data_IF_104777813632
#
_entry.id   IF_104777813632
#
_cell.length_a   1.000
_cell.length_b   1.000
_cell.length_c   1.000
_cell.angle_alpha   90.00
_cell.angle_beta   90.00
_cell.angle_gamma   90.00
#
_symmetry.space_group_name_H-M   'P 1'
#
loop_
_entity.id
_entity.type
_entity.pdbx_description
1 polymer ?
#
# COMPACT_ATOMS: atom_id res chain seq x y z
N UNK A 1 -37.63 0.38 -17.40
CA UNK A 1 -37.05 0.09 -16.46
C UNK A 1 -36.13 0.43 -15.67
N UNK A 2 -36.12 1.39 -14.41
CA UNK A 2 -35.34 2.18 -13.41
C UNK A 2 -33.58 1.57 -13.14
N UNK A 3 -33.09 1.71 -13.66
CA UNK A 3 -31.58 1.45 -13.39
C UNK A 3 -31.61 1.46 -11.52
N UNK A 4 -31.85 0.84 -10.56
CA UNK A 4 -31.13 0.62 -9.27
C UNK A 4 -29.94 -0.34 -8.93
N UNK A 5 -28.76 0.76 -10.13
CA UNK A 5 -27.97 0.09 -9.49
C UNK A 5 -26.68 0.79 -8.49
N UNK A 6 -28.19 1.44 -7.67
CA UNK A 6 -27.48 2.50 -6.41
C UNK A 6 -27.37 2.10 -5.82
N UNK A 7 -25.86 2.23 -4.89
CA UNK A 7 -25.79 1.97 -3.50
C UNK A 7 -26.11 0.32 -2.62
N UNK A 8 -26.25 -0.57 -3.24
CA UNK A 8 -26.29 -1.78 -2.68
C UNK A 8 -25.24 -2.31 -1.84
N UNK A 9 -25.79 -3.30 -1.03
CA UNK A 9 -24.31 -4.00 -0.28
C UNK A 9 -23.10 -4.73 -1.49
N UNK A 10 -23.40 -5.06 -2.51
CA UNK A 10 -23.27 -5.75 -3.64
C UNK A 10 -21.99 -4.73 -4.52
N UNK A 11 -22.39 -3.51 -4.15
CA UNK A 11 -21.64 -2.45 -5.20
C UNK A 11 -20.34 -2.25 -4.38
N UNK A 12 -20.32 -2.90 -3.30
CA UNK A 12 -19.05 -2.60 -2.01
C UNK A 12 -18.61 -3.95 -2.37
N UNK A 13 -18.83 -5.12 -2.43
CA UNK A 13 -18.26 -6.24 -2.29
C UNK A 13 -16.62 -6.10 -3.15
N UNK A 14 -16.58 -5.55 -4.71
CA UNK A 14 -15.08 -5.66 -5.27
C UNK A 14 -14.28 -4.67 -4.59
N UNK A 15 -14.58 -3.40 -4.19
CA UNK A 15 -13.60 -2.68 -3.45
C UNK A 15 -12.97 -3.44 -2.52
N UNK A 16 -14.00 -3.77 -1.42
CA UNK A 16 -13.51 -4.09 -0.17
C UNK A 16 -12.40 -5.44 -0.85
N UNK A 17 -13.17 -6.46 -1.36
CA UNK A 17 -12.59 -7.96 -1.88
C UNK A 17 -11.24 -7.31 -2.07
N UNK A 18 -10.82 -6.32 -2.89
CA UNK A 18 -9.90 -5.56 -3.44
C UNK A 18 -9.21 -5.62 -2.18
N UNK A 19 -9.50 -4.46 -1.45
CA UNK A 19 -8.57 -3.71 -0.43
C UNK A 19 -8.27 -4.82 0.53
N UNK A 20 -8.75 -6.00 1.33
CA UNK A 20 -8.79 -6.99 1.98
C UNK A 20 -7.67 -7.83 0.89
N UNK A 21 -7.69 -8.04 -0.24
CA UNK A 21 -7.20 -9.14 -1.20
C UNK A 21 -5.67 -8.35 -1.13
N UNK A 22 -5.47 -7.02 -1.46
CA UNK A 22 -3.64 -6.49 -1.68
C UNK A 22 -3.03 -6.57 -0.06
N UNK A 23 -3.98 -6.07 0.98
CA UNK A 23 -3.42 -6.49 2.41
C UNK A 23 -2.87 -8.07 2.89
N UNK A 24 -3.54 -8.57 2.40
CA UNK A 24 -3.14 -10.17 2.84
C UNK A 24 -2.16 -10.66 1.34
N UNK A 25 -2.35 -9.67 0.59
CA UNK A 25 -1.08 -10.55 -0.37
C UNK A 25 0.24 -9.34 0.06
N UNK A 26 0.18 -8.49 0.23
CA UNK A 26 1.49 -7.72 0.66
C UNK A 26 1.44 -7.91 1.83
N UNK A 27 0.91 -8.18 2.97
CA UNK A 27 1.72 -8.75 4.25
C UNK A 27 2.73 -9.36 4.18
N UNK A 28 2.95 -10.97 3.83
CA UNK A 28 4.15 -11.77 3.72
C UNK A 28 5.55 -10.74 3.01
N UNK A 29 5.00 -9.90 2.31
CA UNK A 29 6.44 -9.22 1.97
C UNK A 29 6.37 -8.09 2.56
N UNK A 30 5.75 -7.39 3.55
CA UNK A 30 6.25 -6.50 4.46
C UNK A 30 6.78 -7.40 5.78
N UNK A 31 6.35 -7.91 5.65
CA UNK A 31 6.74 -8.55 7.54
C UNK A 31 8.50 -9.25 6.53
N UNK A 32 8.42 -9.92 5.62
CA UNK A 32 9.91 -9.94 5.40
C UNK A 32 10.95 -8.93 5.23
N UNK A 33 10.40 -8.18 4.43
CA UNK A 33 10.80 -6.69 4.27
C UNK A 33 11.45 -6.08 5.79
N UNK A 34 10.55 -5.99 6.63
CA UNK A 34 10.93 -5.11 8.14
C UNK A 34 11.67 -6.27 8.95
N UNK A 35 11.75 -7.96 8.39
CA UNK A 35 12.78 -8.35 9.75
C UNK A 35 13.45 -9.21 9.05
N UNK A 36 13.97 -9.14 7.78
CA UNK A 36 14.97 -9.80 7.12
C UNK A 36 15.91 -8.91 6.22
N UNK A 37 14.89 -7.68 6.08
CA UNK A 37 15.92 -6.77 4.82
C UNK A 37 16.00 -5.76 5.88
N UNK A 38 17.59 -4.51 5.65
CA UNK A 38 18.30 -4.23 6.68
C UNK A 38 17.75 -2.90 6.34
N UNK A 39 16.82 -2.43 5.59
CA UNK A 39 16.99 -0.62 5.00
C UNK A 39 15.91 -0.55 6.34
N UNK A 40 14.72 -1.44 5.58
CA UNK A 40 13.25 -1.42 6.08
C UNK A 40 13.40 -1.41 8.03
N UNK A 41 13.83 -2.22 7.90
CA UNK A 41 14.34 -2.60 9.68
C UNK A 41 14.77 -1.39 10.36
N UNK A 42 16.17 -1.02 9.80
CA UNK A 42 16.55 0.45 10.61
C UNK A 42 15.55 1.44 10.54
N UNK A 43 15.06 1.79 9.71
CA UNK A 43 13.94 2.99 9.80
C UNK A 43 12.78 2.82 10.88
N UNK A 44 12.66 1.24 11.50
CA UNK A 44 12.23 0.82 12.17
C UNK A 44 12.56 1.30 13.70
N UNK A 45 13.84 0.92 13.40
CA UNK A 45 14.49 1.17 14.92
C UNK A 45 14.87 2.32 14.93
N UNK A 46 15.10 3.55 14.24
CA UNK A 46 15.35 4.51 13.95
C UNK A 46 14.12 5.72 14.80
N UNK A 47 12.73 5.29 14.01
CA UNK A 47 11.95 5.77 14.82
C UNK A 47 11.29 5.86 16.29
N UNK A 48 12.16 4.26 16.32
CA UNK A 48 11.64 3.45 18.13
C UNK A 48 12.60 4.25 18.91
N UNK A 49 14.18 4.57 18.25
CA UNK A 49 15.10 5.12 19.04
C UNK A 49 14.48 6.55 19.51
N UNK A 50 14.02 7.23 18.21
CA UNK A 50 13.74 9.11 18.48
C UNK A 50 12.41 9.18 19.27
N UNK A 51 11.54 8.08 19.38
CA UNK A 51 10.33 7.67 20.23
C UNK A 51 10.60 7.83 21.74
N UNK A 52 11.59 6.99 22.12
CA UNK A 52 11.70 6.42 23.30
C UNK A 52 12.71 7.15 23.98
N UNK A 53 13.89 8.08 23.13
CA UNK A 53 14.80 8.48 24.03
C UNK A 53 14.79 9.98 23.93
N UNK A 54 13.64 10.40 22.77
CA UNK A 54 13.38 12.03 22.54
C UNK A 54 14.51 12.97 21.53
N UNK A 55 15.40 11.50 21.07
CA UNK A 55 16.78 12.44 20.23
C UNK A 55 16.66 11.64 18.81
N UNK A 56 16.90 12.64 17.85
CA UNK A 56 16.49 11.61 16.40
C UNK A 56 17.97 11.30 16.24
N UNK A 57 17.84 9.86 15.23
CA UNK A 57 18.72 9.56 14.88
C UNK A 57 19.90 10.53 14.19
N UNK A 58 21.34 10.42 14.29
CA UNK A 58 22.07 11.45 13.13
C UNK A 58 21.83 11.43 11.78
N UNK A 59 21.41 10.14 11.27
CA UNK A 59 20.74 10.82 10.25
C UNK A 59 19.11 10.76 9.90
N UNK A 60 18.46 11.33 9.40
CA UNK A 60 16.90 10.95 8.95
C UNK A 60 16.01 11.01 8.25
N UNK A 61 16.61 10.28 7.14
CA UNK A 61 16.31 10.33 5.67
C UNK A 61 14.58 9.98 5.09
N UNK A 62 13.85 9.89 6.13
CA UNK A 62 12.51 9.58 5.80
C UNK A 62 12.05 10.40 7.08
N UNK A 63 12.08 11.24 7.55
CA UNK A 63 11.30 11.75 8.26
C UNK A 63 9.72 12.06 8.72
N UNK A 64 9.28 11.81 7.06
CA UNK A 64 7.63 12.11 7.20
C UNK A 64 6.83 10.62 7.82
N UNK A 65 7.82 9.35 7.06
CA UNK A 65 8.06 8.23 7.11
C UNK A 65 7.58 7.88 9.10
N UNK A 66 8.86 8.30 9.74
CA UNK A 66 9.22 8.36 10.95
C UNK A 66 8.21 8.96 12.31
N UNK A 67 7.87 10.18 11.81
CA UNK A 67 6.99 11.11 12.27
C UNK A 67 5.76 10.48 12.55
N UNK A 68 5.07 9.67 11.28
CA UNK A 68 4.18 9.26 11.23
C UNK A 68 3.95 7.70 12.28
N UNK A 69 5.30 7.09 12.27
CA UNK A 69 4.99 5.53 12.85
C UNK A 69 4.97 6.34 14.38
N UNK A 70 5.71 7.22 14.57
CA UNK A 70 5.52 8.09 16.29
C UNK A 70 4.54 8.16 16.32
N UNK A 71 3.50 9.06 15.58
CA UNK A 71 1.99 9.72 15.93
C UNK A 71 1.22 8.36 15.78
N UNK A 72 1.49 7.49 15.66
CA UNK A 72 0.83 6.05 15.12
C UNK A 72 0.96 5.45 16.52
N UNK A 73 2.12 5.37 17.07
CA UNK A 73 2.60 5.01 18.40
C UNK A 73 1.90 5.52 19.83
N UNK A 74 1.83 6.39 19.65
CA UNK A 74 1.29 7.88 20.26
C UNK A 74 -0.24 7.06 20.55
N UNK A 75 -1.04 6.86 20.05
CA UNK A 75 -2.51 6.33 19.43
C UNK A 75 -2.32 4.86 20.08
N UNK A 76 -1.64 3.88 19.17
CA UNK A 76 -1.26 2.22 19.60
C UNK A 76 -0.55 1.88 20.77
N UNK A 77 -0.95 2.61 22.08
CA UNK A 77 0.65 2.83 22.83
C UNK A 77 0.58 1.04 23.15
N UNK A 78 0.52 -0.15 22.73
CA UNK A 78 0.91 -1.48 23.28
C UNK A 78 1.14 -2.35 21.41
N UNK A 79 1.13 -1.48 20.28
CA UNK A 79 1.27 -1.73 19.35
C UNK A 79 2.61 -2.08 19.24
N UNK A 80 3.57 -2.93 19.01
CA UNK A 80 5.18 -2.75 18.31
C UNK A 80 5.14 -2.12 17.03
N UNK A 81 6.41 -0.70 16.80
CA UNK A 81 6.84 0.02 15.52
C UNK A 81 6.95 -1.14 14.30
N UNK A 82 7.40 -2.28 14.69
CA UNK A 82 7.04 -3.14 13.46
C UNK A 82 5.99 -3.11 13.24
N UNK A 83 5.01 -3.65 13.68
CA UNK A 83 3.28 -3.88 13.53
C UNK A 83 2.94 -2.86 13.05
N UNK A 84 2.90 -1.62 13.46
CA UNK A 84 2.46 -0.52 12.67
C UNK A 84 3.15 -0.10 11.30
N UNK A 85 4.22 -0.62 11.36
CA UNK A 85 5.29 0.02 10.14
C UNK A 85 4.32 -1.09 8.86
N UNK A 86 4.18 -2.71 9.49
CA UNK A 86 3.71 -3.53 8.93
C UNK A 86 2.14 -2.92 8.23
N UNK A 87 1.38 -2.26 9.35
CA UNK A 87 0.12 -1.61 9.05
C UNK A 87 0.01 -0.73 7.94
N UNK A 88 0.77 -0.08 8.57
CA UNK A 88 1.33 1.48 7.47
C UNK A 88 1.44 0.81 6.01
N UNK A 89 2.13 -0.11 5.80
CA UNK A 89 2.54 -0.33 4.37
C UNK A 89 1.55 -0.98 3.87
N UNK A 90 0.97 -1.92 4.51
CA UNK A 90 -0.39 -2.99 3.47
C UNK A 90 -1.63 -1.69 3.45
N UNK A 91 -1.89 -0.54 4.21
CA UNK A 91 -2.84 -0.06 4.34
C UNK A 91 -2.67 1.47 2.82
N UNK A 92 -1.44 1.63 2.73
CA UNK A 92 -0.87 2.58 1.97
C UNK A 92 -1.24 1.93 0.45
N UNK A 93 -0.70 0.19 0.26
CA UNK A 93 -1.34 -0.72 -0.95
C UNK A 93 -2.78 -0.57 -0.90
N UNK A 94 -3.81 -0.64 0.07
CA UNK A 94 -4.83 -1.07 -0.41
C UNK A 94 -5.29 0.41 -0.57
N UNK A 95 -5.18 1.53 0.02
CA UNK A 95 -5.40 2.80 -0.57
C UNK A 95 -5.19 3.43 -2.39
N UNK A 96 -3.80 2.85 -2.39
CA UNK A 96 -3.37 3.22 -3.65
C UNK A 96 -4.31 2.52 -4.74
N UNK A 97 -4.32 1.14 -4.44
CA UNK A 97 -5.40 0.06 -5.20
C UNK A 97 -6.48 0.62 -5.41
N UNK A 98 -7.41 1.20 -4.19
CA UNK A 98 -8.97 1.82 -4.81
C UNK A 98 -9.01 2.89 -5.30
N UNK A 99 -7.52 3.53 -5.20
CA UNK A 99 -7.71 4.54 -6.00
C UNK A 99 -7.69 4.38 -7.42
N UNK A 100 -6.89 3.46 -7.91
CA UNK A 100 -6.70 2.45 -9.61
C UNK A 100 -7.78 2.10 -9.61
N UNK A 101 -8.51 1.23 -8.84
CA UNK A 101 -9.73 1.14 -8.95
C UNK A 101 -10.93 1.95 -9.22
N UNK A 102 -11.05 2.89 -8.89
CA UNK A 102 -11.42 4.23 -8.73
C UNK A 102 -11.62 4.89 -10.27
N UNK A 103 -10.51 4.80 -10.43
CA UNK A 103 -10.00 5.67 -11.47
C UNK A 103 -10.60 5.04 -12.65
N UNK A 104 -9.76 3.07 -12.85
CA UNK A 104 -10.42 2.27 -13.74
C UNK A 104 -12.28 2.56 -14.18
N UNK A 105 -12.28 2.66 -12.78
CA UNK A 105 -14.32 2.96 -13.09
C UNK A 105 -15.05 4.08 -13.59
N UNK A 106 -13.99 5.32 -14.32
CA UNK A 106 -14.52 6.49 -14.78
C UNK A 106 -15.81 7.01 -15.00
N UNK A 107 -16.67 6.16 -15.25
CA UNK A 107 -18.13 6.31 -15.58
C UNK A 107 -19.01 6.22 -13.97
N UNK A 108 -18.37 6.65 -12.93
CA UNK A 108 -18.95 5.98 -11.72
C UNK A 108 -19.90 4.61 -11.24
N UNK A 109 -20.15 4.58 -10.21
CA UNK A 109 -20.91 3.49 -9.61
C UNK A 109 -21.96 2.82 -10.34
N UNK A 110 -22.64 3.47 -10.74
CA UNK A 110 -23.34 2.90 -12.33
C UNK A 110 -23.11 1.97 -13.17
N UNK A 111 -22.01 1.18 -12.90
CA UNK A 111 -21.25 0.48 -14.04
C UNK A 111 -21.62 -1.29 -13.69
N UNK A 112 -21.77 -1.69 -14.58
CA UNK A 112 -22.44 -3.25 -14.18
C UNK A 112 -21.26 -3.64 -13.07
N UNK A 113 -21.94 -4.92 -12.67
CA UNK A 113 -21.09 -5.76 -11.72
C UNK A 113 -19.91 -6.38 -12.46
N UNK A 114 -19.75 -7.12 -13.62
CA UNK A 114 -18.99 -7.75 -14.17
C UNK A 114 -17.51 -6.50 -14.35
N UNK A 115 -18.21 -5.27 -14.79
CA UNK A 115 -17.18 -4.62 -14.75
C UNK A 115 -16.47 -3.67 -13.50
N UNK A 116 -16.89 -3.95 -12.53
CA UNK A 116 -16.60 -3.52 -11.09
C UNK A 116 -15.89 -4.87 -11.32
N UNK A 117 -16.03 -5.94 -11.24
CA UNK A 117 -15.19 -7.10 -10.82
C UNK A 117 -13.90 -6.68 -11.94
N UNK A 118 -14.04 -6.83 -13.28
CA UNK A 118 -12.86 -6.53 -13.97
C UNK A 118 -11.93 -5.38 -13.79
N UNK A 119 -12.40 -4.39 -12.90
CA UNK A 119 -11.81 -3.12 -12.62
C UNK A 119 -11.01 -3.58 -11.22
N UNK A 120 -11.53 -4.29 -10.41
CA UNK A 120 -10.78 -4.44 -8.98
C UNK A 120 -9.52 -5.59 -9.64
N UNK A 121 -10.25 -6.58 -10.44
CA UNK A 121 -8.95 -7.68 -10.67
C UNK A 121 -8.32 -7.34 -11.63
N UNK A 122 -8.04 -6.04 -12.56
CA UNK A 122 -7.10 -5.14 -13.32
C UNK A 122 -6.30 -4.27 -12.38
N UNK A 123 -6.95 -3.72 -11.23
CA UNK A 123 -6.48 -3.07 -10.09
C UNK A 123 -5.17 -3.76 -9.46
N UNK A 124 -5.42 -5.23 -9.09
CA UNK A 124 -4.74 -6.28 -8.53
C UNK A 124 -3.77 -6.55 -8.92
N UNK A 125 -3.61 -6.73 -10.41
CA UNK A 125 -2.89 -7.11 -11.44
C UNK A 125 -1.52 -5.92 -11.79
N UNK A 126 -2.38 -4.92 -11.34
CA UNK A 126 -1.12 -3.74 -12.19
C UNK A 126 -0.71 -3.07 -10.48
N UNK A 127 -0.96 -4.11 -9.21
CA UNK A 127 -0.02 -3.70 -8.09
C UNK A 127 1.20 -5.55 -8.07
N UNK A 128 0.44 -6.18 -8.82
CA UNK A 128 1.25 -7.46 -8.58
C UNK A 128 1.71 -7.95 -10.17
N UNK A 129 1.65 -7.12 -10.99
CA UNK A 129 2.69 -7.22 -12.23
C UNK A 129 3.82 -6.21 -11.68
N UNK A 130 4.31 -5.94 -10.73
CA UNK A 130 5.28 -5.21 -10.00
C UNK A 130 6.32 -6.43 -9.38
N UNK A 131 5.79 -7.54 -8.73
CA UNK A 131 6.42 -8.76 -8.59
C UNK A 131 6.22 -9.89 -9.52
N UNK A 132 7.33 -9.81 -10.28
CA UNK A 132 7.69 -11.44 -10.63
C UNK A 132 8.25 -12.29 -9.65
N UNK A 133 8.15 -11.92 -8.67
CA UNK A 133 7.70 -12.95 -7.02
C UNK A 133 7.18 -14.01 -7.44
N UNK A 134 5.73 -13.97 -8.34
CA UNK A 134 4.97 -15.31 -8.43
C UNK A 134 5.98 -16.54 -9.12
N UNK A 135 7.40 -15.63 -10.59
CA UNK A 135 7.75 -16.53 -11.11
C UNK A 135 9.22 -17.41 -10.21
N UNK A 136 9.24 -16.50 -9.46
CA UNK A 136 10.74 -16.93 -8.16
C UNK A 136 10.26 -17.37 -7.02
N UNK A 137 9.14 -17.50 -6.47
CA UNK A 137 8.40 -18.05 -5.27
C UNK A 137 9.16 -19.63 -4.77
N UNK A 138 9.26 -20.27 -6.20
CA UNK A 138 9.90 -21.87 -5.38
C UNK A 138 11.01 -21.64 -5.36
N UNK A 139 11.93 -21.02 -5.93
CA UNK A 139 13.28 -20.73 -5.79
C UNK A 139 13.66 -19.57 -4.66
N UNK A 140 13.18 -19.43 -3.67
CA UNK A 140 13.19 -18.60 -2.81
C UNK A 140 13.91 -17.05 -3.12
N UNK A 141 13.45 -16.76 -4.53
CA UNK A 141 14.08 -15.47 -5.10
C UNK A 141 13.43 -14.55 -5.21
N UNK A 142 13.10 -13.95 -4.18
CA UNK A 142 12.02 -13.00 -3.72
C UNK A 142 12.95 -11.26 -4.46
N UNK A 143 13.97 -11.53 -4.47
CA UNK A 143 14.50 -9.99 -5.13
C UNK A 143 15.08 -10.07 -6.59
N UNK A 144 15.00 -10.83 -6.93
CA UNK A 144 15.19 -11.11 -9.01
C UNK A 144 14.37 -10.80 -9.69
N UNK A 145 12.95 -10.18 -9.16
CA UNK A 145 11.57 -10.02 -9.93
C UNK A 145 11.70 -8.49 -10.41
N UNK A 146 12.57 -7.52 -10.26
CA UNK A 146 12.45 -6.34 -10.84
C UNK A 146 12.93 -6.11 -12.65
N UNK A 147 12.28 -5.69 -12.86
CA UNK A 147 12.45 -5.29 -14.24
C UNK A 147 11.92 -3.66 -14.22
N UNK A 148 11.61 -2.91 -13.51
CA UNK A 148 11.66 -1.70 -12.40
C UNK A 148 11.93 -1.77 -11.45
N UNK A 149 12.64 -0.42 -10.81
CA UNK A 149 12.49 -0.72 -9.56
C UNK A 149 11.54 -0.16 -8.14
N UNK A 150 10.86 -1.35 -8.26
CA UNK A 150 9.66 -1.48 -6.93
C UNK A 150 10.67 -1.39 -5.79
N UNK A 151 11.10 -0.49 -5.01
CA UNK A 151 11.52 0.01 -4.20
C UNK A 151 10.80 -0.29 -2.75
N UNK A 152 10.44 -1.30 -2.60
CA UNK A 152 9.58 -2.57 -1.26
C UNK A 152 10.58 -1.59 -0.08
N UNK A 153 11.99 -1.55 -0.25
CA UNK A 153 12.57 -1.14 0.91
C UNK A 153 12.48 0.72 1.30
N UNK A 154 12.13 1.22 0.25
CA UNK A 154 12.04 3.01 0.69
C UNK A 154 10.78 3.24 1.13
N UNK A 155 10.48 3.39 2.21
CA UNK A 155 9.22 3.80 3.40
C UNK A 155 9.11 4.87 2.78
N UNK A 156 9.13 6.07 2.61
CA UNK A 156 9.12 6.84 1.22
C UNK A 156 8.46 7.28 0.57
N UNK A 157 9.27 6.31 -0.63
CA UNK A 157 8.64 5.96 -1.85
C UNK A 157 7.12 5.14 -1.61
N UNK A 158 7.03 4.07 -1.00
CA UNK A 158 6.02 3.54 -0.54
C UNK A 158 4.50 4.72 -0.09
N UNK A 159 4.86 5.25 0.78
CA UNK A 159 3.66 6.15 1.90
C UNK A 159 3.71 7.21 0.22
N UNK A 160 3.99 7.62 -1.16
CA UNK A 160 4.03 8.50 -1.73
C UNK A 160 3.14 7.66 -2.79
N UNK A 161 2.90 7.12 -2.65
CA UNK A 161 2.29 6.07 -3.74
C UNK A 161 0.84 6.74 -4.36
N UNK A 162 0.08 6.62 -2.79
CA UNK A 162 -1.40 7.48 -3.15
C UNK A 162 -1.49 8.94 -3.64
N UNK A 163 -0.32 9.67 -3.07
CA UNK A 163 -0.19 11.53 -3.39
C UNK A 163 0.36 11.21 -4.93
N UNK A 164 1.21 10.30 -5.45
CA UNK A 164 1.83 10.28 -6.47
C UNK A 164 0.77 10.11 -7.62
N UNK A 165 0.15 9.12 -7.49
CA UNK A 165 -1.18 8.66 -8.51
C UNK A 165 -2.46 9.98 -8.37
N UNK A 166 -2.65 10.71 -7.29
CA UNK A 166 -3.38 11.50 -6.81
C UNK A 166 -3.18 13.12 -7.67
N UNK A 167 -1.73 13.09 -7.85
CA UNK A 167 -1.11 14.07 -8.66
C UNK A 167 -1.25 13.91 -9.94
N UNK A 168 -0.86 12.62 -10.40
CA UNK A 168 -1.03 12.04 -12.24
C UNK A 168 -2.68 12.45 -12.40
N UNK A 169 -3.40 12.06 -11.70
CA UNK A 169 -4.71 12.50 -11.92
C UNK A 169 -5.15 14.11 -12.31
N UNK A 170 -4.28 14.53 -11.32
CA UNK A 170 -4.55 16.42 -10.80
C UNK A 170 -4.47 16.85 -12.26
N UNK A 171 -3.25 16.07 -12.65
CA UNK A 171 -2.38 16.71 -14.17
C UNK A 171 -3.18 16.50 -15.34
N UNK A 172 -3.70 15.59 -15.23
CA UNK A 172 -4.55 15.15 -16.46
C UNK A 172 -6.06 15.60 -16.60
N UNK A 173 -6.47 15.47 -15.40
CA UNK A 173 -7.54 16.10 -15.55
C UNK A 173 -7.99 17.66 -14.74
N UNK A 174 -7.25 18.02 -13.86
CA UNK A 174 -7.17 19.55 -14.07
C UNK A 174 -8.07 20.07 -13.36
N UNK A 175 -8.49 19.54 -11.86
CA UNK A 175 -9.40 19.60 -10.72
C UNK A 175 -8.30 20.96 -10.32
#
# INVERSE_FOLDING_TARGET
MTHNARTGVRAWLPPLVLAVGLMLLMLPVFTIETTETWDQGWHIDYAAQWYYTGWPPEVIPHVGYHLLLMGLKNIARGVEFRDLAILVMISVYACTGLMTYRYLLAGGWGVSAGRRWRAAGLSAALHVVGPIMLLTLLNQNMYFGYVTPHTYHNPTSILLKPLALLLFFISLYGL
#
